data_IF_731550193061
#
_entry.id   IF_731550193061
#
_cell.length_a   1.000
_cell.length_b   1.000
_cell.length_c   1.000
_cell.angle_alpha   90.00
_cell.angle_beta   90.00
_cell.angle_gamma   90.00
#
_symmetry.space_group_name_H-M   'P 1'
#
loop_
_entity.id
_entity.type
_entity.pdbx_description
1 polymer ?
#
# COMPACT_ATOMS: atom_id res chain seq x y z
N UNK A 1 19.41 22.84 -4.62
CA UNK A 1 17.97 22.89 -5.08
C UNK A 1 17.54 22.86 -3.88
N UNK A 2 17.04 24.56 -3.32
CA UNK A 2 16.84 24.32 -1.76
C UNK A 2 14.98 24.46 -1.82
N UNK A 3 15.00 22.90 -1.51
CA UNK A 3 13.11 22.81 -0.90
C UNK A 3 12.73 23.76 -0.08
N UNK A 4 11.65 24.70 -0.66
CA UNK A 4 11.23 25.25 -0.16
C UNK A 4 9.64 24.47 0.61
N UNK A 5 10.12 24.17 1.93
CA UNK A 5 8.82 23.61 2.67
C UNK A 5 8.42 23.99 3.60
N UNK A 6 6.70 24.00 3.06
CA UNK A 6 5.89 24.53 4.17
C UNK A 6 6.14 23.31 5.04
N UNK A 7 6.04 24.12 6.30
CA UNK A 7 5.60 23.25 7.66
C UNK A 7 4.68 23.60 8.27
N UNK A 8 3.53 22.14 8.54
CA UNK A 8 2.07 22.60 9.18
C UNK A 8 2.90 21.79 11.02
N UNK A 9 2.34 22.47 11.92
CA UNK A 9 2.31 21.81 13.51
C UNK A 9 1.16 21.56 14.10
N UNK A 10 0.88 20.63 14.67
CA UNK A 10 -0.20 20.05 15.53
C UNK A 10 0.64 19.70 16.77
N UNK A 11 -0.06 19.82 18.16
CA UNK A 11 0.16 19.80 19.52
C UNK A 11 -0.68 18.30 19.45
N UNK A 12 -1.43 18.32 18.53
CA UNK A 12 -2.92 17.02 19.09
C UNK A 12 -2.39 16.09 17.73
N UNK A 13 -2.55 14.77 18.39
CA UNK A 13 -2.13 13.42 17.18
C UNK A 13 -3.99 13.80 16.07
N UNK A 14 -4.86 13.71 16.73
CA UNK A 14 -6.32 14.20 16.24
C UNK A 14 -5.98 15.18 15.07
N UNK A 15 -5.27 16.10 15.32
CA UNK A 15 -5.42 17.12 14.60
C UNK A 15 -4.76 17.39 13.61
N UNK A 16 -3.73 16.50 13.88
CA UNK A 16 -2.79 16.13 13.12
C UNK A 16 -3.18 15.34 11.93
N UNK A 17 -3.96 14.20 12.38
CA UNK A 17 -4.20 12.99 10.89
C UNK A 17 -5.33 13.98 10.02
N UNK A 18 -6.29 14.70 10.62
CA UNK A 18 -7.00 15.46 10.37
C UNK A 18 -6.04 16.80 8.98
N UNK A 19 -5.34 17.27 9.22
CA UNK A 19 -4.60 17.97 8.99
C UNK A 19 -3.81 17.06 7.49
N UNK A 20 -3.15 16.07 8.19
CA UNK A 20 -2.21 15.22 6.81
C UNK A 20 -3.60 14.64 5.98
N UNK A 21 -4.73 14.61 6.08
CA UNK A 21 -6.07 13.73 5.39
C UNK A 21 -6.11 15.00 4.55
N UNK A 22 -6.10 16.18 4.51
CA UNK A 22 -6.43 17.03 4.06
C UNK A 22 -5.34 18.48 3.58
N UNK A 23 -4.79 18.05 3.51
CA UNK A 23 -3.08 18.69 2.75
C UNK A 23 -2.01 17.72 1.83
N UNK A 24 -1.54 18.08 0.44
CA UNK A 24 -0.67 17.18 0.66
C UNK A 24 0.84 17.35 1.08
N UNK A 25 0.97 16.22 2.18
CA UNK A 25 2.37 16.18 3.41
C UNK A 25 3.28 14.98 2.32
N UNK A 26 4.80 15.41 2.59
CA UNK A 26 5.53 14.91 2.17
C UNK A 26 6.31 13.52 2.80
N UNK A 27 6.24 14.14 4.31
CA UNK A 27 6.37 13.41 5.49
C UNK A 27 5.80 13.79 6.82
N UNK A 28 5.38 13.30 7.71
CA UNK A 28 5.15 13.43 8.81
C UNK A 28 6.18 13.21 10.06
N UNK A 29 6.84 14.53 10.74
CA UNK A 29 7.31 14.06 11.77
C UNK A 29 7.05 14.28 13.28
N UNK A 30 6.68 13.48 14.20
CA UNK A 30 6.16 13.44 15.68
C UNK A 30 7.55 13.40 16.39
N UNK A 31 7.44 13.95 17.82
CA UNK A 31 7.90 13.96 18.63
C UNK A 31 7.15 13.13 19.37
N UNK A 32 7.96 11.97 20.06
CA UNK A 32 7.47 11.17 20.99
C UNK A 32 8.00 11.60 22.55
N UNK A 33 8.11 12.18 23.49
CA UNK A 33 8.15 12.01 24.75
C UNK A 33 7.29 12.57 25.51
N UNK A 34 7.44 12.23 26.48
CA UNK A 34 6.72 12.12 28.32
C UNK A 34 5.43 11.31 27.22
N UNK A 35 4.17 12.05 28.34
CA UNK A 35 2.97 12.06 27.78
C UNK A 35 2.89 11.73 26.51
N UNK A 36 3.29 12.28 25.34
CA UNK A 36 3.04 12.15 23.75
C UNK A 36 3.24 10.65 23.20
N UNK A 37 3.65 10.23 24.11
CA UNK A 37 4.16 9.00 23.23
C UNK A 37 3.18 7.91 22.76
N UNK A 38 2.09 7.49 23.95
CA UNK A 38 1.21 6.75 23.18
C UNK A 38 -0.19 7.60 21.84
N UNK A 39 0.17 9.04 22.41
CA UNK A 39 -0.33 9.60 20.86
C UNK A 39 0.09 9.62 19.33
N UNK A 40 1.53 9.43 20.05
CA UNK A 40 2.09 9.54 18.55
C UNK A 40 2.70 8.03 18.01
N UNK A 41 2.55 7.12 18.83
CA UNK A 41 2.20 5.67 18.38
C UNK A 41 1.30 5.34 17.78
N UNK A 42 0.16 5.92 18.36
CA UNK A 42 -1.08 5.40 17.76
C UNK A 42 -1.18 6.08 16.32
N UNK A 43 -0.83 7.21 16.36
CA UNK A 43 -1.05 8.16 15.27
C UNK A 43 -0.19 7.56 14.24
N UNK A 44 1.08 6.77 14.19
CA UNK A 44 1.77 5.97 13.34
C UNK A 44 0.78 4.81 12.67
N UNK A 45 0.42 4.69 13.42
CA UNK A 45 -0.68 3.20 13.30
C UNK A 45 -2.07 3.22 12.97
N UNK A 46 -2.77 4.63 13.43
CA UNK A 46 -3.68 5.13 12.22
C UNK A 46 -3.31 5.53 10.99
N UNK A 47 -2.07 5.96 10.70
CA UNK A 47 -1.25 6.29 9.25
C UNK A 47 -1.46 5.28 8.46
N UNK A 48 -0.67 3.91 8.94
CA UNK A 48 -0.77 2.76 8.66
C UNK A 48 -2.16 2.13 7.92
N UNK A 49 -3.23 2.03 8.58
CA UNK A 49 -4.31 2.18 8.09
C UNK A 49 -5.10 2.76 7.77
N UNK A 50 -4.54 4.25 6.91
CA UNK A 50 -5.59 5.42 6.53
C UNK A 50 -5.37 4.91 5.02
N UNK A 51 -6.19 5.11 4.12
CA UNK A 51 -5.64 4.36 2.82
C UNK A 51 -4.97 6.13 1.79
N UNK A 52 -5.23 7.19 2.38
CA UNK A 52 -4.84 8.48 1.78
C UNK A 52 -3.09 8.53 2.52
N UNK A 53 -2.50 7.70 3.71
CA UNK A 53 -1.82 8.41 4.56
C UNK A 53 -0.66 7.30 4.75
N UNK A 54 -1.26 5.81 4.29
CA UNK A 54 -0.31 4.72 4.93
C UNK A 54 1.13 4.96 4.01
N UNK A 55 1.18 5.31 2.92
CA UNK A 55 2.33 5.53 2.16
C UNK A 55 3.14 7.03 2.62
N UNK A 56 3.08 7.88 3.54
CA UNK A 56 3.20 8.75 4.31
C UNK A 56 4.62 8.61 5.14
N UNK A 57 5.55 8.87 5.03
CA UNK A 57 6.83 8.65 5.44
C UNK A 57 6.65 9.15 7.16
N UNK A 58 6.90 8.68 8.09
CA UNK A 58 6.41 9.05 9.43
C UNK A 58 8.07 8.98 10.69
N UNK A 59 8.57 9.99 10.70
CA UNK A 59 9.72 10.06 11.16
C UNK A 59 9.67 10.36 12.61
N UNK A 60 9.91 9.64 13.83
CA UNK A 60 9.96 9.40 15.11
C UNK A 60 11.11 9.71 15.80
N UNK A 61 10.86 11.08 16.85
CA UNK A 61 11.93 11.75 17.67
C UNK A 61 11.42 11.36 18.95
N UNK A 62 12.64 10.07 19.06
CA UNK A 62 12.22 9.44 20.55
C UNK A 62 13.60 10.29 21.12
N UNK A 63 12.71 10.63 22.77
CA UNK A 63 13.44 11.40 23.66
C UNK A 63 14.85 9.62 24.14
N UNK A 64 16.02 10.20 24.58
CA UNK A 64 16.73 8.83 25.16
C UNK A 64 16.64 8.62 26.43
N UNK A 65 15.66 8.60 26.91
CA UNK A 65 14.98 7.33 28.82
C UNK A 65 14.39 6.90 27.71
N UNK A 66 13.60 6.49 26.79
CA UNK A 66 12.79 5.49 25.88
C UNK A 66 13.42 4.39 25.49
N UNK A 67 14.45 3.45 25.80
CA UNK A 67 15.16 2.48 25.37
C UNK A 67 14.48 1.28 24.46
N UNK A 68 12.56 1.44 24.97
CA UNK A 68 11.79 0.25 24.47
C UNK A 68 11.28 1.31 23.08
N UNK A 69 11.18 2.35 22.69
CA UNK A 69 10.70 3.15 22.04
C UNK A 69 10.49 3.37 20.57
N UNK A 70 11.89 2.98 19.87
CA UNK A 70 12.40 2.32 18.88
C UNK A 70 11.59 1.24 18.13
N UNK A 71 11.37 0.24 19.25
CA UNK A 71 11.15 -1.19 18.88
C UNK A 71 9.52 -0.77 18.17
N UNK A 72 8.89 -0.25 19.51
CA UNK A 72 7.58 -0.28 19.21
C UNK A 72 7.36 0.83 18.24
N UNK A 73 7.71 1.78 17.89
CA UNK A 73 7.10 2.97 16.76
C UNK A 73 7.61 2.13 15.80
N UNK A 74 8.72 1.03 15.11
CA UNK A 74 8.58 0.23 13.89
C UNK A 74 7.95 -0.67 14.00
N UNK A 75 6.96 -0.98 15.22
CA UNK A 75 5.81 -2.03 15.09
C UNK A 75 4.40 -1.29 14.74
N UNK A 76 4.76 0.04 15.27
CA UNK A 76 3.09 0.80 14.91
C UNK A 76 3.31 1.48 13.47
N UNK A 77 4.28 1.20 12.74
CA UNK A 77 4.51 1.56 11.24
C UNK A 77 5.49 3.15 11.33
N UNK A 78 6.36 3.35 12.31
CA UNK A 78 7.12 4.04 11.93
C UNK A 78 8.08 3.84 10.74
N UNK A 79 8.27 5.26 9.77
CA UNK A 79 9.57 4.84 9.30
C UNK A 79 11.04 5.19 9.44
N UNK A 80 11.17 5.73 10.69
CA UNK A 80 12.64 6.04 10.68
C UNK A 80 12.33 6.98 12.10
N UNK A 81 13.05 5.86 12.96
CA UNK A 81 13.19 6.60 14.73
C UNK A 81 14.39 6.72 14.96
N UNK A 82 14.30 8.29 15.15
CA UNK A 82 15.84 9.12 15.47
C UNK A 82 15.99 9.78 17.09
N UNK A 83 17.35 9.63 17.39
CA UNK A 83 17.04 10.80 18.89
C UNK A 83 16.97 11.96 18.55
N UNK A 84 16.01 12.67 19.78
CA UNK A 84 15.29 13.77 19.35
C UNK A 84 16.87 14.93 19.41
N UNK A 85 17.97 14.39 20.45
CA UNK A 85 18.87 15.49 21.31
C UNK A 85 20.10 15.25 19.98
N UNK A 86 19.35 15.43 18.44
CA UNK A 86 20.13 14.75 17.76
C UNK A 86 20.93 15.99 16.93
N UNK A 87 21.54 16.44 16.00
CA UNK A 87 22.05 17.94 15.42
C UNK A 87 21.29 18.45 14.35
N UNK A 88 20.80 19.36 14.38
CA UNK A 88 19.66 19.18 13.39
C UNK A 88 20.21 19.51 12.05
N UNK A 89 21.77 19.37 11.38
CA UNK A 89 22.16 19.05 10.28
C UNK A 89 22.26 17.31 9.82
N UNK A 90 21.96 16.75 10.77
CA UNK A 90 22.35 15.35 10.74
C UNK A 90 20.86 15.12 10.78
N UNK A 91 19.71 15.73 11.01
CA UNK A 91 18.50 15.86 11.24
C UNK A 91 18.11 15.97 9.66
N UNK A 92 18.21 17.16 9.59
CA UNK A 92 18.13 17.28 7.98
C UNK A 92 18.26 16.46 6.65
N UNK A 93 19.70 15.76 7.13
CA UNK A 93 20.07 14.60 6.11
C UNK A 93 19.55 13.74 6.55
N UNK A 94 19.02 12.92 7.19
CA UNK A 94 17.98 12.13 7.70
C UNK A 94 16.56 12.35 7.13
N UNK A 95 15.59 13.00 7.56
CA UNK A 95 14.69 13.84 6.53
C UNK A 95 15.09 13.50 5.04
N UNK A 96 16.03 14.22 4.14
CA UNK A 96 16.45 14.56 2.87
C UNK A 96 16.41 12.93 2.31
N UNK A 97 17.11 11.82 3.06
CA UNK A 97 17.58 10.77 2.77
C UNK A 97 16.31 9.34 2.89
N UNK A 98 15.38 10.10 3.55
CA UNK A 98 14.24 9.26 3.32
C UNK A 98 13.13 9.74 2.35
N UNK A 99 12.98 11.18 2.02
CA UNK A 99 12.62 11.57 0.97
C UNK A 99 13.26 10.94 0.14
N UNK A 100 14.17 11.17 -0.88
CA UNK A 100 14.97 10.98 -1.52
C UNK A 100 14.57 9.31 -2.04
N UNK A 101 14.78 8.38 -0.84
CA UNK A 101 14.34 6.96 -0.80
C UNK A 101 12.99 6.84 -1.11
N UNK A 102 11.66 7.36 -1.40
CA UNK A 102 10.30 7.32 -1.43
C UNK A 102 10.45 8.22 -2.54
N UNK A 103 10.88 9.09 -3.44
CA UNK A 103 10.77 9.74 -4.51
C UNK A 103 11.27 8.72 -5.39
N UNK A 104 12.33 8.21 -5.13
CA UNK A 104 13.46 6.84 -6.01
C UNK A 104 12.09 5.52 -6.63
N UNK A 105 11.62 5.64 -5.37
CA UNK A 105 10.70 4.40 -5.49
C UNK A 105 9.47 4.72 -5.90
N UNK A 106 8.82 5.82 -6.24
CA UNK A 106 7.83 6.57 -7.28
C UNK A 106 8.69 6.64 -8.26
N UNK A 107 9.55 7.09 -8.43
CA UNK A 107 10.16 6.96 -10.22
C UNK A 107 10.31 5.95 -10.39
N UNK A 108 10.66 4.62 -9.84
CA UNK A 108 10.79 3.91 -10.55
C UNK A 108 9.27 2.76 -10.60
N UNK A 109 8.67 3.16 -9.84
CA UNK A 109 7.09 2.99 -10.22
C UNK A 109 6.31 3.72 -11.55
N UNK A 110 6.26 4.57 -11.53
CA UNK A 110 6.21 5.68 -12.53
C UNK A 110 6.77 5.02 -14.10
N UNK A 111 8.46 4.67 -13.37
CA UNK A 111 8.84 4.38 -15.14
C UNK A 111 8.62 2.58 -14.61
N UNK A 112 8.39 2.00 -14.43
CA UNK A 112 7.72 -0.06 -14.31
C UNK A 112 6.50 0.29 -15.05
N UNK A 113 5.36 1.38 -14.38
CA UNK A 113 4.10 1.67 -15.35
C UNK A 113 4.50 2.10 -16.90
N UNK A 114 5.17 2.85 -17.53
CA UNK A 114 5.85 2.90 -18.34
C UNK A 114 6.19 1.99 -19.69
N UNK A 115 6.68 0.91 -18.63
CA UNK A 115 7.13 -0.22 -19.46
C UNK A 115 6.23 -1.62 -20.01
N UNK A 116 5.50 -0.77 -19.19
CA UNK A 116 4.28 -1.94 -19.84
C UNK A 116 3.48 -1.80 -21.09
N UNK A 117 3.51 -2.40 -21.79
CA UNK A 117 2.49 -2.22 -23.17
C UNK A 117 1.72 -1.31 -23.13
N UNK A 118 1.01 -0.18 -23.96
CA UNK A 118 -0.53 -0.05 -23.62
C UNK A 118 -1.39 -1.11 -23.96
N UNK A 119 -1.29 -1.77 -24.91
CA UNK A 119 -2.06 -2.91 -25.17
C UNK A 119 -2.04 -4.24 -24.19
N UNK A 120 -1.13 -3.75 -23.10
CA UNK A 120 -1.55 -4.82 -21.82
C UNK A 120 -1.49 -4.31 -20.75
N UNK A 121 -2.30 -2.76 -20.67
CA UNK A 121 -3.02 -2.09 -19.52
C UNK A 121 -4.53 -1.86 -20.20
N UNK A 122 -5.27 -2.02 -18.58
CA UNK A 122 -6.89 -2.62 -18.85
C UNK A 122 -7.29 -0.94 -19.16
N UNK A 123 -7.99 -0.54 -20.28
CA UNK A 123 -7.97 1.04 -20.74
C UNK A 123 -9.16 1.71 -19.52
N UNK A 124 -9.76 1.12 -18.84
CA UNK A 124 -11.16 1.42 -18.04
C UNK A 124 -9.87 2.00 -16.37
N UNK A 125 -9.19 0.95 -15.90
CA UNK A 125 -8.51 1.31 -14.58
C UNK A 125 -7.13 1.38 -14.74
N UNK A 126 -6.37 1.59 -15.72
CA UNK A 126 -4.82 1.71 -15.99
C UNK A 126 -4.45 0.68 -15.37
N UNK A 127 -4.94 -0.78 -15.45
CA UNK A 127 -4.27 -1.67 -14.56
C UNK A 127 -3.47 -2.64 -15.46
N UNK A 128 -2.20 -3.31 -14.71
CA UNK A 128 -2.38 -4.54 -15.97
C UNK A 128 -3.16 -5.67 -16.26
N UNK A 129 -3.54 -6.15 -17.60
CA UNK A 129 -4.22 -6.96 -17.97
C UNK A 129 -4.17 -8.40 -17.27
N UNK A 130 -4.84 -9.32 -17.60
CA UNK A 130 -4.75 -10.61 -16.92
C UNK A 130 -4.09 -11.66 -17.96
N UNK A 131 -3.59 -11.43 -19.43
CA UNK A 131 -2.43 -12.10 -20.02
C UNK A 131 -1.61 -11.34 -20.09
N UNK A 132 -1.33 -10.16 -19.65
CA UNK A 132 0.66 -9.81 -19.16
C UNK A 132 0.47 -10.22 -17.79
N UNK A 133 -0.20 -10.32 -16.63
CA UNK A 133 0.31 -11.07 -15.21
C UNK A 133 0.31 -12.17 -15.27
N UNK A 134 -0.30 -12.88 -16.60
CA UNK A 134 -0.06 -14.59 -16.53
C UNK A 134 1.20 -14.55 -16.73
N UNK A 135 2.03 -14.11 -17.87
CA UNK A 135 3.16 -14.10 -18.68
C UNK A 135 4.05 -13.25 -17.56
N UNK A 136 3.92 -12.51 -17.04
CA UNK A 136 4.82 -11.68 -15.68
C UNK A 136 5.00 -12.75 -14.58
N UNK A 137 3.80 -13.21 -13.93
CA UNK A 137 4.15 -14.34 -13.18
C UNK A 137 5.24 -15.25 -13.38
N UNK A 138 4.53 -15.95 -14.78
CA UNK A 138 5.67 -17.28 -14.93
C UNK A 138 7.14 -16.93 -14.98
N UNK A 139 7.50 -15.41 -15.51
CA UNK A 139 8.76 -14.79 -15.67
C UNK A 139 8.83 -15.10 -14.04
N UNK A 140 8.50 -14.48 -13.09
CA UNK A 140 8.85 -13.91 -11.58
C UNK A 140 8.90 -14.79 -11.11
N UNK A 141 8.10 -16.09 -11.28
CA UNK A 141 8.13 -17.46 -10.67
C UNK A 141 9.56 -18.18 -10.91
N UNK A 142 10.43 -18.04 -12.22
CA UNK A 142 11.72 -18.68 -12.92
C UNK A 142 13.01 -17.64 -11.89
N UNK A 143 12.61 -16.64 -12.11
CA UNK A 143 13.54 -15.60 -11.39
C UNK A 143 13.44 -15.60 -10.15
N UNK A 144 12.70 -15.75 -9.16
CA UNK A 144 12.56 -15.86 -7.24
C UNK A 144 13.17 -17.48 -7.68
N UNK A 145 12.30 -18.52 -8.54
CA UNK A 145 12.86 -20.08 -8.67
C UNK A 145 15.00 -20.07 -8.09
N UNK A 146 15.46 -19.98 -8.73
CA UNK A 146 16.43 -19.04 -9.50
C UNK A 146 17.28 -18.79 -8.29
N UNK A 147 16.65 -17.60 -7.57
CA UNK A 147 17.16 -16.85 -6.42
C UNK A 147 16.94 -17.28 -5.03
N UNK A 148 16.32 -18.45 -5.05
CA UNK A 148 15.76 -18.97 -3.79
C UNK A 148 14.76 -17.77 -2.79
N UNK A 149 14.27 -16.51 -3.47
CA UNK A 149 13.42 -15.81 -3.10
C UNK A 149 12.00 -16.24 -2.97
N UNK A 150 10.95 -15.83 -2.33
CA UNK A 150 9.82 -15.73 -1.57
C UNK A 150 9.04 -14.73 -2.61
N UNK A 151 8.04 -15.38 -3.15
CA UNK A 151 7.03 -14.94 -4.12
C UNK A 151 5.59 -15.26 -3.82
N UNK A 152 4.57 -14.14 -3.73
CA UNK A 152 3.50 -14.27 -3.31
C UNK A 152 2.21 -13.82 -4.64
N UNK A 153 1.08 -13.86 -3.71
CA UNK A 153 0.31 -13.44 -5.16
C UNK A 153 -1.33 -13.29 -3.91
N UNK A 154 -1.95 -12.32 -4.18
CA UNK A 154 -2.74 -11.99 -3.47
C UNK A 154 -3.92 -11.74 -5.01
N UNK A 155 -4.83 -12.10 -4.46
CA UNK A 155 -6.53 -11.73 -5.17
C UNK A 155 -7.23 -11.49 -4.47
N UNK A 156 -8.29 -10.64 -5.21
CA UNK A 156 -9.33 -9.28 -4.32
C UNK A 156 -10.55 -9.81 -4.92
N UNK A 157 -11.89 -9.94 -4.96
CA UNK A 157 -13.15 -9.50 -5.78
C UNK A 157 -13.61 -9.00 -4.74
N UNK A 158 -14.72 -7.88 -5.81
CA UNK A 158 -15.80 -7.14 -5.13
C UNK A 158 -16.78 -7.62 -5.20
N UNK A 159 -17.78 -8.33 -4.40
CA UNK A 159 -18.88 -9.18 -4.41
C UNK A 159 -20.37 -8.63 -4.83
N UNK A 160 -20.24 -7.28 -4.47
CA UNK A 160 -21.59 -6.24 -4.38
C UNK A 160 -21.70 -5.69 -5.70
N UNK A 161 -20.40 -5.52 -6.42
CA UNK A 161 -20.49 -4.42 -7.80
C UNK A 161 -21.52 -4.89 -8.99
N UNK A 162 -21.98 -6.05 -9.10
CA UNK A 162 -23.40 -6.36 -9.67
C UNK A 162 -24.06 -5.63 -9.34
N UNK A 163 -24.40 -5.55 -8.27
CA UNK A 163 -25.88 -4.95 -6.91
C UNK A 163 -25.47 -3.47 -7.50
N UNK A 164 -24.18 -2.75 -7.75
CA UNK A 164 -24.00 -1.66 -7.92
C UNK A 164 -24.56 -1.15 -9.35
N UNK A 165 -23.86 -2.06 -10.20
CA UNK A 165 -24.60 -2.14 -11.46
C UNK A 165 -25.82 -2.18 -12.14
N UNK A 166 -26.57 -3.33 -11.41
CA UNK A 166 -28.09 -3.09 -11.09
C UNK A 166 -28.73 -1.63 -10.87
N UNK A 167 -28.07 -1.36 -10.15
CA UNK A 167 -29.03 0.06 -9.18
C UNK A 167 -29.10 1.43 -9.43
N UNK A 168 -27.43 1.54 -10.34
CA UNK A 168 -27.08 2.94 -10.76
C UNK A 168 -26.40 2.94 -11.94
N UNK A 169 -26.62 1.57 -12.59
CA UNK A 169 -26.24 1.39 -13.71
C UNK A 169 -24.48 1.40 -14.32
N UNK A 170 -24.07 0.45 -15.48
CA UNK A 170 -23.17 0.04 -15.38
C UNK A 170 -21.71 1.02 -15.69
N UNK A 171 -21.99 2.31 -16.15
CA UNK A 171 -21.08 3.16 -16.20
C UNK A 171 -20.56 4.10 -14.56
N UNK A 172 -21.54 3.97 -13.69
CA UNK A 172 -21.00 4.28 -12.51
C UNK A 172 -20.50 3.03 -11.26
N UNK A 173 -20.39 1.72 -11.63
CA UNK A 173 -19.89 0.63 -11.47
C UNK A 173 -18.63 0.57 -11.68
N UNK A 174 -18.38 1.09 -13.25
CA UNK A 174 -17.14 1.24 -13.57
C UNK A 174 -16.44 2.41 -13.07
N UNK A 175 -17.14 3.46 -12.63
CA UNK A 175 -16.72 4.69 -11.77
C UNK A 175 -16.03 4.07 -10.77
N UNK A 176 -16.76 3.06 -9.82
CA UNK A 176 -16.13 2.93 -8.29
C UNK A 176 -15.02 1.74 -8.47
N UNK A 177 -15.60 0.73 -9.32
CA UNK A 177 -13.88 0.09 -9.74
C UNK A 177 -12.81 0.37 -10.27
N UNK A 178 -13.00 1.55 -11.30
CA UNK A 178 -11.54 2.48 -11.06
C UNK A 178 -11.16 3.44 -9.56
N UNK A 179 -11.77 3.34 -9.24
CA UNK A 179 -11.67 4.17 -7.87
C UNK A 179 -11.08 3.53 -6.74
N UNK A 180 -11.53 1.80 -7.02
CA UNK A 180 -11.11 0.47 -5.96
C UNK A 180 -9.66 0.42 -6.96
N UNK A 181 -9.45 0.47 -7.93
CA UNK A 181 -8.18 0.42 -8.99
C UNK A 181 -6.67 1.08 -7.86
N UNK A 182 -7.41 2.70 -8.24
CA UNK A 182 -6.69 4.07 -7.48
C UNK A 182 -6.33 3.59 -6.19
N UNK A 183 -7.01 2.58 -4.93
CA UNK A 183 -7.09 2.82 -3.87
C UNK A 183 -6.04 1.94 -3.85
N UNK A 184 -6.39 0.56 -4.36
CA UNK A 184 -5.10 -0.75 -4.07
C UNK A 184 -3.82 -0.77 -4.63
N UNK A 185 -3.38 0.66 -5.93
CA UNK A 185 -2.20 0.54 -6.45
C UNK A 185 -1.52 1.78 -5.30
N UNK A 186 -2.14 1.89 -4.40
CA UNK A 186 -1.92 2.88 -2.97
C UNK A 186 -1.04 2.06 -1.70
N UNK A 187 -2.09 0.89 -1.98
CA UNK A 187 -1.59 -0.15 -0.60
C UNK A 187 -0.50 -0.76 -0.74
N UNK A 188 0.03 -0.97 -2.30
CA UNK A 188 0.91 -2.23 -2.50
C UNK A 188 2.27 -0.92 -2.85
N UNK A 189 3.83 -2.00 -3.30
CA UNK A 189 5.23 -1.23 -3.03
C UNK A 189 5.32 -0.94 -4.45
N UNK A 190 6.17 0.10 -4.82
CA UNK A 190 6.53 0.00 -6.00
C UNK A 190 7.09 -0.75 -7.15
N UNK A 191 7.65 -2.29 -6.41
CA UNK A 191 7.72 -3.18 -7.24
C UNK A 191 6.42 -4.19 -7.38
N UNK A 192 5.54 -4.32 -6.68
CA UNK A 192 4.07 -4.98 -6.63
C UNK A 192 3.27 -4.80 -7.89
N UNK A 193 3.00 -5.69 -8.70
CA UNK A 193 2.11 -5.26 -9.97
C UNK A 193 0.63 -5.49 -9.22
N UNK A 194 -0.09 -4.52 -9.67
CA UNK A 194 -1.92 -4.31 -9.22
C UNK A 194 -2.52 -4.84 -10.72
N UNK A 195 -2.84 -6.12 -11.67
CA UNK A 195 -3.75 -6.26 -12.50
C UNK A 195 -5.08 -6.62 -12.50
N UNK A 196 -5.80 -6.23 -13.26
CA UNK A 196 -7.65 -7.17 -13.44
C UNK A 196 -7.52 -8.58 -14.03
N UNK A 197 -8.14 -9.35 -13.44
CA UNK A 197 -8.38 -10.19 -14.18
C UNK A 197 -9.46 -10.21 -14.84
N UNK A 198 -9.94 -10.88 -16.69
CA UNK A 198 -11.00 -10.96 -16.73
C UNK A 198 -12.24 -11.27 -16.11
N UNK A 199 -12.38 -12.13 -15.11
CA UNK A 199 -13.48 -12.45 -14.08
C UNK A 199 -13.84 -11.14 -13.42
N UNK A 200 -13.02 -10.12 -13.76
CA UNK A 200 -13.47 -8.76 -13.00
C UNK A 200 -12.73 -9.00 -11.32
N UNK A 201 -12.12 -9.60 -10.70
CA UNK A 201 -10.89 -9.40 -9.67
C UNK A 201 -9.69 -9.26 -10.18
N UNK A 202 -9.24 -8.81 -8.80
CA UNK A 202 -7.94 -7.81 -8.75
C UNK A 202 -6.72 -8.98 -8.29
N UNK A 203 -5.74 -9.39 -9.07
CA UNK A 203 -4.32 -9.31 -8.53
C UNK A 203 -3.38 -8.69 -8.32
N UNK A 204 -2.78 -8.93 -7.45
CA UNK A 204 -1.56 -8.43 -7.23
C UNK A 204 -0.18 -9.62 -6.90
N UNK A 205 0.70 -9.28 -7.48
CA UNK A 205 1.96 -9.89 -7.77
C UNK A 205 2.59 -9.36 -6.79
N UNK A 206 3.33 -10.40 -5.57
CA UNK A 206 4.39 -9.40 -4.42
C UNK A 206 5.73 -10.30 -4.66
N UNK A 207 6.62 -9.65 -4.97
CA UNK A 207 7.89 -9.90 -5.50
C UNK A 207 8.95 -10.25 -4.06
N UNK A 208 9.65 -10.93 -3.60
CA UNK A 208 10.55 -11.15 -2.20
C UNK A 208 9.68 -10.59 -1.03
N UNK A 209 8.01 -11.52 -1.34
CA UNK A 209 6.95 -11.16 0.07
C UNK A 209 7.31 -12.58 0.65
N UNK A 210 6.70 -13.00 1.83
CA UNK A 210 6.34 -14.45 2.55
C UNK A 210 5.26 -14.90 2.88
N UNK A 211 4.42 -15.64 2.86
CA UNK A 211 3.39 -15.38 3.24
C UNK A 211 2.83 -14.38 4.73
N UNK A 212 3.52 -14.76 5.36
CA UNK A 212 2.96 -13.71 6.74
C UNK A 212 2.80 -12.50 6.07
N UNK A 213 3.86 -11.53 5.43
CA UNK A 213 3.65 -10.12 4.80
C UNK A 213 2.59 -10.33 3.74
N UNK A 214 2.38 -11.37 2.68
CA UNK A 214 0.93 -11.26 1.92
C UNK A 214 -0.08 -11.41 2.19
N UNK A 215 -0.28 -12.36 3.94
CA UNK A 215 -1.69 -11.74 4.54
C UNK A 215 -1.91 -10.85 5.12
N UNK A 216 -0.67 -10.13 5.54
CA UNK A 216 -0.83 -8.95 5.88
C UNK A 216 -1.04 -7.75 5.49
N UNK A 217 -0.87 -7.69 3.93
CA UNK A 217 -1.18 -6.91 2.61
C UNK A 217 -2.63 -7.32 2.21
N UNK A 218 -3.39 -8.65 2.03
CA UNK A 218 -4.43 -9.46 2.23
C UNK A 218 -5.21 -8.53 3.26
N UNK A 219 -5.14 -8.57 3.98
CA UNK A 219 -6.01 -8.29 5.70
C UNK A 219 -6.22 -6.04 5.47
N UNK A 220 -4.95 -5.73 4.95
CA UNK A 220 -5.22 -4.52 4.90
C UNK A 220 -5.93 -4.11 3.88
N UNK A 221 -5.93 -4.88 2.57
CA UNK A 221 -6.88 -4.29 1.41
C UNK A 221 -7.86 -4.40 1.64
N UNK A 222 -8.28 -5.49 2.27
CA UNK A 222 -9.60 -6.10 2.71
C UNK A 222 -10.45 -4.54 3.66
N UNK A 223 -9.89 -4.40 5.10
CA UNK A 223 -9.99 -3.63 5.78
C UNK A 223 -10.30 -1.97 5.56
N UNK A 224 -9.37 -1.77 5.11
CA UNK A 224 -9.63 -0.66 3.95
C UNK A 224 -10.65 -0.25 2.84
N UNK A 225 -10.46 -1.14 2.06
CA UNK A 225 -11.74 -1.02 1.32
C UNK A 225 -12.84 -1.11 1.36
N UNK A 226 -13.23 -2.40 2.66
CA UNK A 226 -14.61 -2.41 3.41
C UNK A 226 -14.70 -1.45 4.18
N UNK A 227 -14.29 -0.74 5.13
CA UNK A 227 -14.28 0.34 5.81
C UNK A 227 -14.17 1.97 4.75
N UNK A 228 -14.02 1.88 4.19
CA UNK A 228 -14.04 3.18 2.98
C UNK A 228 -15.34 3.45 2.54
N UNK A 229 -16.04 4.38 2.98
CA UNK A 229 -17.17 4.92 2.17
C UNK A 229 -16.93 5.59 1.01
N UNK A 230 -17.39 4.65 -0.61
CA UNK A 230 -17.54 5.04 -1.66
C UNK A 230 -18.48 5.61 -1.90
N UNK A 231 -18.72 6.90 -2.67
CA UNK A 231 -19.67 7.35 -3.36
C UNK A 231 -20.19 7.30 -4.36
N UNK A 232 -21.71 6.76 -4.34
CA UNK A 232 -22.52 6.38 -5.51
C UNK A 232 -23.81 7.15 -5.62
N UNK A 233 -23.96 8.35 -6.50
CA UNK A 233 -24.71 9.10 -6.11
C UNK A 233 -25.51 10.03 -5.12
N UNK A 234 -24.30 10.02 -4.79
CA UNK A 234 -24.04 10.87 -3.59
C UNK A 234 -24.81 9.84 -2.21
N UNK A 235 -24.84 8.47 -2.44
CA UNK A 235 -25.10 8.17 -1.29
C UNK A 235 -23.40 7.36 -0.74
N UNK A 236 -24.01 6.95 0.45
CA UNK A 236 -22.25 5.98 0.73
C UNK A 236 -22.64 4.59 0.25
N UNK A 237 -21.81 3.80 -0.16
CA UNK A 237 -21.17 2.51 -0.71
C UNK A 237 -20.41 1.89 -0.15
N UNK A 238 -20.84 0.98 0.83
CA UNK A 238 -19.57 0.03 1.05
C UNK A 238 -18.94 -1.37 0.17
N UNK A 239 -18.11 -1.24 0.34
CA UNK A 239 -17.14 -2.52 -0.64
C UNK A 239 -17.97 -4.05 0.19
N UNK A 240 -18.10 -5.12 -0.14
CA UNK A 240 -18.18 -6.46 0.00
C UNK A 240 -16.74 -7.56 -0.31
N UNK A 241 -15.85 -7.18 0.41
CA UNK A 241 -14.33 -7.80 -0.45
C UNK A 241 -14.39 -9.32 -0.16
N UNK A 242 -13.98 -10.41 -0.68
CA UNK A 242 -13.59 -11.51 -0.76
C UNK A 242 -12.04 -11.64 -1.40
N UNK A 243 -11.12 -11.97 -0.59
CA UNK A 243 -9.59 -11.86 -0.92
C UNK A 243 -8.90 -13.62 -0.69
N UNK A 244 -8.07 -13.37 -1.26
CA UNK A 244 -7.30 -14.92 -1.05
C UNK A 244 -5.64 -14.71 -1.50
N UNK A 245 -4.95 -15.63 -0.93
CA UNK A 245 -3.63 -15.29 -1.15
C UNK A 245 -2.58 -16.86 -1.23
N UNK A 246 -1.64 -16.70 -2.26
CA UNK A 246 -1.05 -18.33 -2.12
C UNK A 246 0.66 -16.87 -2.41
N UNK A 247 1.38 -18.10 -1.14
CA UNK A 247 2.63 -17.54 -1.55
C UNK A 247 3.57 -19.44 -1.60
N UNK A 248 4.63 -18.99 -2.67
CA UNK A 248 6.13 -19.54 -2.87
C UNK A 248 7.11 -19.54 -2.13
N UNK A 249 7.12 -20.89 -1.56
CA UNK A 249 8.50 -20.32 -0.42
C UNK A 249 9.29 -21.86 -0.71
N UNK A 250 10.48 -21.83 -0.39
CA UNK A 250 11.30 -22.78 -0.57
C UNK A 250 10.58 -24.33 -0.17
N UNK A 251 10.06 -24.46 0.75
CA UNK A 251 9.45 -25.68 1.64
C UNK A 251 8.67 -26.06 0.90
N UNK A 252 7.65 -25.86 -0.09
CA UNK A 252 6.55 -25.95 -0.86
C UNK A 252 6.57 -25.62 -2.55
N UNK A 253 7.38 -26.72 -2.32
CA UNK A 253 7.66 -27.02 -4.24
C UNK A 253 6.28 -27.53 -4.86
N UNK A 254 5.51 -28.13 -4.01
CA UNK A 254 4.06 -28.73 -4.76
C UNK A 254 3.27 -27.39 -5.42
N UNK A 255 3.11 -26.22 -4.56
CA UNK A 255 2.26 -25.45 -5.02
C UNK A 255 2.28 -24.12 -5.75
N UNK A 256 3.30 -25.22 -6.63
CA UNK A 256 3.42 -23.73 -8.03
C UNK A 256 2.74 -24.24 -9.12
N UNK A 257 1.43 -25.10 -8.83
CA UNK A 257 -0.55 -25.31 -9.15
C UNK A 257 -1.17 -24.79 -8.99
N UNK A 258 -0.65 -24.30 -7.41
CA UNK A 258 -2.07 -23.24 -6.69
C UNK A 258 -2.33 -21.86 -7.30
N UNK A 259 -0.69 -21.40 -7.44
CA UNK A 259 -0.55 -19.77 -8.08
C UNK A 259 -1.50 -19.74 -9.61
N UNK A 260 -1.08 -20.81 -10.50
CA UNK A 260 -1.38 -21.09 -11.84
C UNK A 260 -2.96 -21.43 -11.71
N UNK A 261 -3.37 -22.40 -11.18
CA UNK A 261 -4.77 -22.36 -10.70
C UNK A 261 -5.71 -21.47 -10.15
N UNK A 262 -5.14 -20.41 -9.32
CA UNK A 262 -5.82 -19.61 -8.67
C UNK A 262 -6.19 -18.22 -9.75
N UNK A 263 -5.22 -18.18 -10.83
CA UNK A 263 -5.60 -17.58 -12.07
C UNK A 263 -5.90 -17.58 -12.81
N UNK A 264 -6.53 -18.74 -13.10
CA UNK A 264 -6.89 -19.67 -14.13
C UNK A 264 -8.13 -20.58 -13.66
N UNK A 265 -8.83 -20.38 -12.47
CA UNK A 265 -9.61 -20.88 -12.13
C UNK A 265 -11.25 -19.46 -11.60
N UNK A 266 -10.63 -18.53 -11.71
CA UNK A 266 -11.06 -17.32 -11.21
C UNK A 266 -11.68 -16.94 -12.70
#
# INVERSE_FOLDING_TARGET
MLFRSRTLFSDDPFQAERTLAGEECAALIAVAGGTARAGVLDLCYQLRKNARLFHLPALVLADADLAATPVEAYAQGASLVLPRAMDSDQLTAEIAALLQRQFRRRVLRDRLMNVIPLSSLDPETGLATDAFIAKHLETLMEVHHARRRPLSLVVFGIRNLDAAASRHGAPKANGLYREVARWVQRLVRAEDTVSRLASGEFAVTLPNTDESDARSLMYRIDDVLSHTEFGLDGEPFNLWIVAGHATRSEEHTSELQSLRHLVCRL
#
